data_IF_665255747604
#
_entry.id   IF_665255747604
#
_cell.length_a   1.000
_cell.length_b   1.000
_cell.length_c   1.000
_cell.angle_alpha   90.00
_cell.angle_beta   90.00
_cell.angle_gamma   90.00
#
_symmetry.space_group_name_H-M   'P 1'
#
loop_
_entity.id
_entity.type
_entity.pdbx_description
1 polymer ?
#
# COMPACT_ATOMS: atom_id res chain seq x y z
N UNK A 1 -32.99 -29.72 13.10
CA UNK A 1 -32.19 -28.92 11.77
C UNK A 1 -31.12 -28.31 12.50
N UNK A 2 -29.79 -28.38 13.05
CA UNK A 2 -29.27 -28.12 13.56
C UNK A 2 -27.92 -27.02 12.70
N UNK A 3 -28.47 -25.57 12.54
CA UNK A 3 -27.68 -24.67 11.68
C UNK A 3 -26.24 -24.24 12.83
N UNK A 4 -24.81 -24.42 12.13
CA UNK A 4 -23.89 -23.67 12.88
C UNK A 4 -23.50 -22.50 12.50
N UNK A 5 -23.69 -21.60 13.67
CA UNK A 5 -22.93 -20.01 12.89
C UNK A 5 -21.62 -20.07 12.36
N UNK A 6 -21.27 -20.29 11.34
CA UNK A 6 -19.89 -20.24 11.39
C UNK A 6 -19.29 -18.65 11.41
N UNK A 7 -19.01 -18.22 12.58
CA UNK A 7 -18.47 -16.76 12.74
C UNK A 7 -17.31 -16.47 12.09
N UNK A 8 -17.33 -16.02 10.63
CA UNK A 8 -15.94 -15.37 9.84
C UNK A 8 -15.17 -14.39 10.99
N UNK A 9 -13.83 -15.05 11.07
CA UNK A 9 -13.28 -14.02 11.74
C UNK A 9 -13.11 -12.53 10.81
N UNK A 10 -12.83 -11.60 10.93
CA UNK A 10 -12.99 -10.36 10.06
C UNK A 10 -11.49 -10.37 9.35
N UNK A 11 -10.88 -10.11 8.73
CA UNK A 11 -9.63 -10.03 8.22
C UNK A 11 -9.02 -9.12 7.15
N UNK A 12 -8.08 -8.33 6.89
CA UNK A 12 -7.87 -7.25 5.61
C UNK A 12 -6.47 -8.20 4.94
N UNK A 13 -6.67 -8.60 4.26
CA UNK A 13 -5.44 -9.36 3.41
C UNK A 13 -4.93 -8.55 1.75
N UNK A 14 -3.77 -8.30 1.78
CA UNK A 14 -3.37 -8.01 0.27
C UNK A 14 -2.35 -9.26 0.34
N UNK A 15 -3.06 -9.95 -1.02
CA UNK A 15 -1.26 -11.11 -1.42
C UNK A 15 -1.97 -11.34 -3.44
N UNK A 16 -1.11 -12.12 -3.86
CA UNK A 16 -1.18 -12.51 -5.14
C UNK A 16 -1.25 -13.71 -4.87
N UNK A 17 -2.78 -14.18 -6.13
CA UNK A 17 -2.93 -15.38 -6.44
C UNK A 17 -3.04 -15.58 -8.04
N UNK A 18 -1.82 -16.56 -8.20
CA UNK A 18 -1.16 -16.74 -9.72
C UNK A 18 -0.74 -15.41 -10.54
N UNK A 19 -0.52 -14.76 -9.45
CA UNK A 19 0.50 -13.27 -10.06
C UNK A 19 -0.49 -12.70 -9.84
N UNK A 20 -1.36 -12.31 -9.85
CA UNK A 20 -2.56 -11.40 -9.68
C UNK A 20 -2.84 -10.90 -8.41
N UNK A 21 -3.02 -9.53 -8.16
CA UNK A 21 -3.18 -8.74 -6.78
C UNK A 21 -4.71 -8.97 -6.57
N UNK A 22 -4.83 -9.60 -5.17
CA UNK A 22 -6.24 -9.66 -4.57
C UNK A 22 -6.20 -9.24 -3.50
N UNK A 23 -7.37 -8.24 -2.81
CA UNK A 23 -7.41 -7.60 -1.89
C UNK A 23 -8.94 -8.07 -0.87
N UNK A 24 -9.00 -8.89 0.08
CA UNK A 24 -10.07 -8.81 1.07
C UNK A 24 -10.29 -7.92 2.16
N UNK A 25 -11.23 -7.78 2.27
CA UNK A 25 -12.17 -7.06 3.54
C UNK A 25 -13.05 -7.87 3.85
N UNK A 26 -12.91 -9.30 4.98
CA UNK A 26 -13.72 -10.54 4.77
C UNK A 26 -14.57 -9.75 6.12
N UNK A 27 -16.04 -10.17 6.22
CA UNK A 27 -16.56 -11.47 5.55
C UNK A 27 -17.28 -11.07 3.87
N UNK A 28 -17.19 -9.60 3.99
CA UNK A 28 -18.32 -8.82 2.68
C UNK A 28 -17.33 -8.60 1.35
N UNK A 29 -16.13 -8.54 1.60
CA UNK A 29 -15.19 -7.95 0.59
C UNK A 29 -14.31 -8.90 -0.24
N UNK A 30 -14.22 -8.78 -1.52
CA UNK A 30 -13.17 -9.64 -2.54
C UNK A 30 -12.92 -9.01 -3.90
N UNK A 31 -11.79 -7.99 -3.71
CA UNK A 31 -11.48 -7.82 -5.14
C UNK A 31 -9.99 -8.23 -5.81
N UNK A 32 -10.57 -8.73 -6.84
CA UNK A 32 -9.07 -8.89 -7.38
C UNK A 32 -8.96 -8.51 -8.48
N UNK A 33 -7.81 -8.10 -9.28
CA UNK A 33 -7.22 -7.41 -10.20
C UNK A 33 -7.59 -8.05 -11.37
N UNK A 34 -6.85 -8.02 -12.61
CA UNK A 34 -6.79 -8.82 -14.06
C UNK A 34 -5.20 -8.86 -14.52
N UNK A 35 -4.78 -8.05 -13.90
CA UNK A 35 -3.19 -8.13 -14.60
C UNK A 35 -2.16 -9.09 -13.08
N UNK A 36 -1.61 -9.34 -14.35
CA UNK A 36 -0.46 -10.33 -14.30
C UNK A 36 0.60 -9.32 -13.54
N UNK A 37 1.26 -9.51 -12.28
CA UNK A 37 2.47 -8.76 -11.94
C UNK A 37 4.11 -9.35 -12.35
N UNK A 38 4.54 -8.37 -12.90
CA UNK A 38 5.89 -8.66 -13.74
C UNK A 38 6.70 -8.72 -12.86
N UNK A 39 7.92 -10.29 -12.75
CA UNK A 39 8.89 -10.07 -11.03
C UNK A 39 9.84 -9.51 -11.29
N UNK A 40 10.69 -9.70 -10.41
CA UNK A 40 12.30 -8.78 -11.10
C UNK A 40 11.86 -6.84 -11.15
N UNK A 41 10.71 -6.28 -10.99
CA UNK A 41 10.06 -4.88 -10.78
C UNK A 41 10.41 -4.73 -9.81
N UNK A 42 10.10 -3.53 -8.70
CA UNK A 42 9.21 -2.41 -8.39
C UNK A 42 7.94 -2.24 -8.48
N UNK A 43 6.77 -2.66 -7.86
CA UNK A 43 5.33 -2.60 -8.20
C UNK A 43 5.46 -1.78 -6.81
N UNK A 44 4.22 -0.78 -6.49
CA UNK A 44 3.81 -0.20 -5.32
C UNK A 44 2.16 -0.66 -5.53
N UNK A 45 1.82 -1.02 -4.37
CA UNK A 45 -0.15 -1.44 -4.27
C UNK A 45 -0.67 -0.57 -3.44
N UNK A 46 -1.85 -0.44 -3.41
CA UNK A 46 -2.69 0.06 -1.97
C UNK A 46 -3.93 -0.77 -2.56
N UNK A 47 -4.65 -0.53 -1.69
CA UNK A 47 -5.24 -1.61 -1.07
C UNK A 47 -6.46 0.19 -0.57
N UNK A 48 -7.42 0.73 -1.12
CA UNK A 48 -8.20 1.82 -0.37
C UNK A 48 -9.73 1.27 -0.18
N UNK A 49 -10.33 1.29 0.75
CA UNK A 49 -11.93 1.18 1.00
C UNK A 49 -12.39 2.85 1.34
N UNK A 50 -13.18 4.01 0.53
CA UNK A 50 -13.62 4.67 0.75
C UNK A 50 -15.35 4.30 1.31
N UNK A 51 -15.30 4.38 2.74
CA UNK A 51 -17.08 4.37 3.39
C UNK A 51 -17.92 5.45 2.68
N UNK A 52 -17.32 6.80 2.71
CA UNK A 52 -18.24 7.45 1.69
C UNK A 52 -18.73 7.59 0.88
N UNK A 53 -17.88 7.18 -0.67
CA UNK A 53 -17.99 6.19 -1.65
C UNK A 53 -18.56 5.38 -1.78
N UNK A 54 -18.68 4.36 -0.90
CA UNK A 54 -18.72 2.80 -0.77
C UNK A 54 -18.52 2.53 -1.98
N UNK A 55 -17.31 2.53 -2.54
CA UNK A 55 -16.06 1.98 -2.92
C UNK A 55 -15.09 1.39 -2.53
N UNK A 56 -14.53 0.08 -3.10
CA UNK A 56 -13.12 -0.35 -2.79
C UNK A 56 -12.42 -0.48 -4.07
N UNK A 57 -11.28 -0.07 -3.53
CA UNK A 57 -10.25 0.53 -5.19
C UNK A 57 -8.55 -0.57 -4.51
N UNK A 58 -8.51 -1.60 -5.28
CA UNK A 58 -7.13 -1.62 -5.76
C UNK A 58 -6.19 -0.93 -6.84
N UNK A 59 -4.61 -0.24 -7.12
CA UNK A 59 -3.93 0.48 -7.32
C UNK A 59 -2.69 -0.47 -7.65
N UNK A 60 -2.43 -0.32 -8.74
CA UNK A 60 -0.97 -0.71 -8.62
C UNK A 60 0.03 -0.05 -9.85
N UNK A 61 0.68 0.73 -9.06
CA UNK A 61 1.82 1.89 -9.60
C UNK A 61 1.05 2.59 -9.66
N UNK A 62 -0.22 3.85 -8.89
CA UNK A 62 -0.79 4.53 -8.99
C UNK A 62 -1.83 4.78 -10.01
N UNK A 63 -1.79 3.43 -10.58
CA UNK A 63 -3.55 3.22 -11.64
C UNK A 63 -4.38 2.60 -11.18
N UNK A 64 -5.82 3.15 -11.32
CA UNK A 64 -6.79 2.26 -10.57
C UNK A 64 -6.87 0.57 -11.57
N UNK A 65 -6.30 0.01 -11.14
CA UNK A 65 -6.82 -2.06 -11.21
C UNK A 65 -8.09 -2.76 -11.39
N UNK A 66 -8.58 -2.07 -10.17
CA UNK A 66 -9.92 -2.94 -9.90
C UNK A 66 -10.64 -1.35 -8.78
N UNK A 67 -12.35 -1.61 -8.87
CA UNK A 67 -12.97 -1.10 -8.14
C UNK A 67 -14.10 -2.05 -7.66
N UNK A 68 -14.62 -2.59 -6.67
CA UNK A 68 -15.56 -2.65 -6.15
C UNK A 68 -16.90 -1.86 -5.37
N UNK A 69 -17.74 -2.02 -5.12
CA UNK A 69 -18.86 -1.86 -4.02
C UNK A 69 -18.36 -2.18 -2.35
N UNK A 70 -17.64 -0.90 -1.79
CA UNK A 70 -17.86 -1.67 -0.40
C UNK A 70 -19.33 -1.51 0.41
N UNK A 71 -19.82 -2.72 1.17
CA UNK A 71 -20.34 -3.05 2.01
C UNK A 71 -19.88 -2.22 3.26
N UNK A 72 -20.44 -1.62 4.31
CA UNK A 72 -20.34 -0.88 5.19
C UNK A 72 -20.05 -2.07 6.08
N UNK A 73 -18.55 -2.17 6.15
CA UNK A 73 -17.99 -3.50 7.30
C UNK A 73 -17.33 -2.69 7.84
N UNK A 74 -18.22 -2.12 9.03
CA UNK A 74 -17.83 -2.00 10.37
C UNK A 74 -16.55 -2.64 10.95
N UNK A 75 -15.34 -2.56 10.75
CA UNK A 75 -14.44 -3.78 11.32
C UNK A 75 -14.60 -3.71 12.85
N UNK A 76 -15.54 -4.00 12.92
CA UNK A 76 -16.09 -4.01 14.80
C UNK A 76 -15.34 -5.50 15.35
N UNK A 77 -14.09 -5.96 15.24
CA UNK A 77 -13.65 -6.97 15.92
C UNK A 77 -13.00 -6.19 17.15
N UNK A 78 -13.63 -6.50 18.36
CA UNK A 78 -13.41 -5.77 19.42
C UNK A 78 -12.15 -7.19 19.75
N UNK A 79 -11.25 -7.67 19.24
CA UNK A 79 -10.52 -8.90 19.35
C UNK A 79 -8.75 -8.45 19.67
N UNK A 80 -8.48 -8.90 20.89
CA UNK A 80 -7.31 -7.48 21.11
C UNK A 80 -6.21 -8.69 20.90
N UNK A 81 -6.19 -10.03 20.48
CA UNK A 81 -5.32 -10.51 19.78
C UNK A 81 -4.80 -10.27 17.70
N UNK A 82 -5.41 -9.43 17.11
CA UNK A 82 -5.49 -9.49 15.87
C UNK A 82 -3.85 -9.21 15.54
N UNK A 83 -3.18 -10.29 14.25
CA UNK A 83 -1.63 -9.93 14.26
C UNK A 83 -1.67 -9.47 13.01
N UNK A 84 -1.06 -8.78 12.89
CA UNK A 84 -0.65 -8.18 11.12
C UNK A 84 0.45 -8.87 10.65
N UNK A 85 0.40 -9.60 10.13
CA UNK A 85 1.62 -10.34 9.52
C UNK A 85 1.64 -9.60 7.83
N UNK A 86 2.83 -9.29 7.94
CA UNK A 86 3.41 -8.76 6.44
C UNK A 86 4.84 -9.94 5.94
N UNK A 87 4.17 -10.78 4.94
CA UNK A 87 5.13 -10.65 3.77
C UNK A 87 5.44 -12.40 4.25
N UNK A 88 4.36 -13.44 4.59
CA UNK A 88 3.99 -14.42 4.74
C UNK A 88 4.10 -15.05 3.32
N UNK A 89 5.06 -16.41 3.31
CA UNK A 89 5.11 -16.81 1.92
C UNK A 89 5.98 -16.07 0.77
N UNK A 90 6.05 -14.73 1.28
CA UNK A 90 6.77 -13.61 0.14
C UNK A 90 8.21 -14.04 -0.01
N UNK A 91 8.50 -14.30 -1.26
CA UNK A 91 9.87 -13.72 -1.20
C UNK A 91 10.19 -12.60 -2.35
N UNK A 92 11.14 -11.78 -1.88
CA UNK A 92 11.57 -10.71 -2.22
C UNK A 92 11.71 -9.54 -1.52
N UNK A 93 11.17 -8.13 -1.75
CA UNK A 93 11.54 -6.60 -0.70
C UNK A 93 10.28 -6.12 -0.56
N UNK A 94 9.59 -5.52 0.43
CA UNK A 94 9.07 -4.57 0.91
C UNK A 94 9.51 -3.38 1.39
N UNK A 95 9.39 -1.99 0.60
CA UNK A 95 9.94 -0.94 1.52
C UNK A 95 8.32 -0.36 1.51
N UNK A 96 8.60 0.55 2.33
CA UNK A 96 7.18 1.59 2.80
C UNK A 96 6.34 1.39 2.82
N UNK A 97 5.80 0.04 3.40
CA UNK A 97 4.69 -0.38 4.34
C UNK A 97 4.15 0.92 4.95
N UNK A 98 2.83 1.00 4.54
CA UNK A 98 2.15 2.04 5.25
C UNK A 98 0.45 1.69 5.24
N UNK A 99 -0.13 2.09 6.69
CA UNK A 99 -1.68 1.56 6.67
C UNK A 99 -2.31 2.51 7.37
N UNK A 100 -2.82 3.29 6.80
CA UNK A 100 -3.84 4.81 6.79
C UNK A 100 -5.23 4.50 7.52
N UNK A 101 -5.62 5.33 8.49
CA UNK A 101 -7.16 5.13 8.57
C UNK A 101 -8.21 6.25 7.93
N UNK A 102 -7.63 6.86 7.07
CA UNK A 102 -8.10 7.70 6.06
C UNK A 102 -8.24 7.08 4.71
N UNK A 103 -8.92 6.96 3.56
CA UNK A 103 -8.97 6.51 2.43
C UNK A 103 -8.12 7.53 1.84
N UNK A 104 -6.87 7.63 1.24
CA UNK A 104 -6.50 8.19 0.02
C UNK A 104 -7.16 8.38 -1.09
N UNK A 105 -7.07 9.49 -1.47
CA UNK A 105 -7.68 10.09 -3.28
C UNK A 105 -6.88 8.87 -4.57
N UNK A 106 -7.31 9.36 -5.28
CA UNK A 106 -6.71 8.49 -6.39
C UNK A 106 -5.12 9.44 -6.84
N UNK A 107 -5.47 10.87 -6.73
CA UNK A 107 -4.00 11.80 -6.71
C UNK A 107 -3.09 11.26 -5.67
N UNK A 108 -3.30 10.71 -4.39
CA UNK A 108 -2.45 10.69 -3.20
C UNK A 108 -2.17 9.64 -3.54
N UNK A 109 -2.49 8.73 -3.92
CA UNK A 109 -1.74 7.44 -4.54
C UNK A 109 -1.19 7.39 -5.25
N UNK A 110 -1.36 8.02 -6.72
CA UNK A 110 -0.72 8.21 -7.91
C UNK A 110 1.09 8.92 -7.29
N UNK A 111 0.95 10.08 -6.56
CA UNK A 111 1.55 10.45 -5.88
C UNK A 111 2.92 9.45 -5.29
N UNK A 112 2.53 8.25 -4.19
CA UNK A 112 2.79 7.75 -3.58
C UNK A 112 3.61 7.06 -4.26
N UNK A 113 2.81 6.41 -6.05
CA UNK A 113 3.58 5.30 -6.59
C UNK A 113 4.59 5.61 -7.22
N UNK A 114 4.63 7.16 -7.47
CA UNK A 114 5.36 8.20 -8.49
C UNK A 114 6.71 9.02 -7.85
N UNK A 115 6.78 9.27 -6.39
CA UNK A 115 7.58 9.48 -5.84
C UNK A 115 9.29 8.57 -6.21
N UNK A 116 10.07 8.76 -6.93
CA UNK A 116 10.80 8.35 -7.03
C UNK A 116 12.38 8.55 -6.54
N UNK A 117 12.35 9.11 -5.31
CA UNK A 117 13.00 9.23 -4.26
C UNK A 117 12.36 10.66 -2.66
N UNK A 118 12.75 9.82 -1.46
CA UNK A 118 12.82 10.75 -0.86
C UNK A 118 14.33 11.04 -0.43
N UNK A 119 13.91 12.41 -0.40
CA UNK A 119 15.55 12.49 0.55
C UNK A 119 15.89 13.30 1.90
N UNK A 120 15.52 12.43 3.05
CA UNK A 120 15.24 13.12 4.22
C UNK A 120 16.21 14.07 4.27
N UNK A 121 16.58 15.04 4.76
CA UNK A 121 17.24 16.48 4.16
C UNK A 121 18.63 15.97 6.03
N UNK A 122 18.30 14.74 6.78
CA UNK A 122 18.83 14.77 8.08
C UNK A 122 20.21 14.08 8.17
N UNK A 123 20.19 12.54 7.29
CA UNK A 123 21.72 12.18 7.84
C UNK A 123 21.89 11.27 6.55
N UNK A 124 23.49 11.89 5.96
CA UNK A 124 23.88 10.76 4.68
C UNK A 124 23.12 9.89 3.86
N UNK A 125 22.88 10.54 2.98
CA UNK A 125 21.74 10.16 2.06
C UNK A 125 22.41 9.41 0.75
N UNK A 126 23.29 9.10 0.37
CA UNK A 126 23.81 8.67 -1.35
C UNK A 126 23.79 7.27 -1.86
N UNK A 127 23.70 6.43 -0.32
CA UNK A 127 23.58 5.04 -0.39
C UNK A 127 22.10 4.31 -0.54
N UNK A 128 21.75 4.14 -1.54
CA UNK A 128 20.21 3.36 -1.86
C UNK A 128 20.83 2.13 -0.66
N UNK A 129 19.73 1.25 0.09
CA UNK A 129 19.54 0.73 0.98
C UNK A 129 19.05 -0.90 0.22
N UNK A 130 17.82 -0.40 -0.39
CA UNK A 130 17.64 -1.25 -1.57
C UNK A 130 17.94 -1.85 -2.48
N UNK A 131 17.44 -3.17 -3.12
CA UNK A 131 18.14 -4.14 -3.64
C UNK A 131 18.75 -3.46 -4.97
N UNK A 132 18.57 -2.54 -5.31
CA UNK A 132 18.44 -1.75 -7.25
C UNK A 132 19.82 -0.88 -6.82
N UNK A 133 20.57 -0.93 -6.08
CA UNK A 133 21.91 -0.31 -5.47
C UNK A 133 22.29 1.32 -6.27
N UNK A 134 20.99 1.55 -6.29
CA UNK A 134 21.12 3.19 -7.18
C UNK A 134 21.87 4.04 -6.12
N UNK A 135 22.56 4.37 -6.59
CA UNK A 135 23.03 5.57 -5.35
C UNK A 135 23.27 6.67 -5.77
N UNK A 136 22.63 7.79 -5.31
CA UNK A 136 22.39 9.19 -5.67
C UNK A 136 24.11 9.73 -5.45
N UNK A 137 24.21 10.56 -6.38
CA UNK A 137 25.50 11.77 -6.57
C UNK A 137 25.12 12.77 -6.32
N UNK A 138 25.48 13.50 -5.41
CA UNK A 138 25.49 14.91 -4.90
C UNK A 138 26.76 15.97 -5.38
N UNK A 139 26.97 16.72 -6.42
CA UNK A 139 27.96 17.89 -6.55
C UNK A 139 27.64 18.78 -6.40
N UNK A 140 28.24 20.23 -5.70
CA UNK A 140 27.91 21.37 -5.44
C UNK A 140 26.76 21.92 -4.52
N UNK A 141 26.64 20.87 -3.69
CA UNK A 141 25.38 20.75 -2.86
C UNK A 141 25.55 22.02 -1.96
N UNK A 142 24.70 23.17 -1.61
CA UNK A 142 25.03 23.84 -0.22
C UNK A 142 23.42 22.96 0.64
N UNK A 143 23.86 22.10 1.58
CA UNK A 143 22.45 22.17 2.13
C UNK A 143 21.83 22.91 3.26
N UNK A 144 20.80 23.44 2.57
CA UNK A 144 19.56 24.05 3.37
C UNK A 144 18.53 23.54 4.09
N UNK A 145 18.50 23.53 5.81
CA UNK A 145 17.91 22.95 6.65
C UNK A 145 16.48 23.84 6.43
N UNK A 146 15.61 23.05 6.24
CA UNK A 146 14.11 24.01 6.30
C UNK A 146 13.27 22.70 6.97
N UNK A 147 12.20 23.45 7.66
CA UNK A 147 11.22 22.13 7.71
C UNK A 147 9.87 22.05 6.87
N UNK A 148 9.57 20.63 6.91
CA UNK A 148 8.85 20.03 5.61
C UNK A 148 7.80 21.10 5.11
N UNK A 149 7.52 21.77 4.99
CA UNK A 149 7.21 22.84 4.07
C UNK A 149 7.59 24.00 3.11
N UNK A 150 8.66 23.43 2.66
CA UNK A 150 8.92 24.81 1.76
C UNK A 150 9.11 24.10 0.61
N UNK A 151 7.90 24.34 -0.71
CA UNK A 151 8.53 24.00 -2.15
C UNK A 151 9.61 24.84 -2.52
N UNK A 152 10.51 24.50 -3.26
CA UNK A 152 11.72 25.18 -3.84
C UNK A 152 10.97 25.22 -5.23
N UNK A 153 10.72 26.13 -5.51
CA UNK A 153 10.75 26.89 -6.88
C UNK A 153 11.84 27.09 -7.67
N UNK A 154 12.00 26.60 -8.92
CA UNK A 154 13.19 26.78 -9.63
C UNK A 154 12.58 28.15 -10.62
#
# INVERSE_FOLDING_TARGET
>A
MNAILIQLTPYISLNLVNGVLVASLEPNITLAGTSVISTNQWHHFSFVCDPTQKTTTIYIDGAIEATGSSIKSEISSNDSNSTIIIGSEFTGYIDQLSISLKAKSHQAVLWDATVAAYYPVDLSWLLDKGPNGINATASNIIPIYGWRYNALNF
#
